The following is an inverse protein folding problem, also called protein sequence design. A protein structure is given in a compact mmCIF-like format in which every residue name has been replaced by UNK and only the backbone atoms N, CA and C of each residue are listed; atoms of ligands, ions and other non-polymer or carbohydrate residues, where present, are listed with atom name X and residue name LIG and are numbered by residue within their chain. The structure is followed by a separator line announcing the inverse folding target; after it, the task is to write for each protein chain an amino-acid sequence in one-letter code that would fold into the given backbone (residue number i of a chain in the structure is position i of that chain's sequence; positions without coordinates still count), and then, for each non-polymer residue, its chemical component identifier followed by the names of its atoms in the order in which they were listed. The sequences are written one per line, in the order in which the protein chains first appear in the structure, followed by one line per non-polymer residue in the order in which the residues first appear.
data_IF_624484843544
#
_entry.id   IF_624484843544
#
_cell.length_a   1.000
_cell.length_b   1.000
_cell.length_c   1.000
_cell.angle_alpha   90.00
_cell.angle_beta   90.00
_cell.angle_gamma   90.00
#
_symmetry.space_group_name_H-M   'P 1'
#
loop_
_entity.id
_entity.type
_entity.pdbx_description
1 polymer ?
#
# COMPACT_ATOMS: atom_id res chain seq x y z
N UNK A 1 28.34 -6.27 -9.50
CA UNK A 1 28.40 -5.29 -10.44
C UNK A 1 28.10 -6.10 -11.88
N UNK A 2 28.00 -6.88 -12.33
CA UNK A 2 27.73 -7.84 -13.91
C UNK A 2 26.27 -7.44 -13.81
N UNK A 3 25.46 -7.64 -12.99
CA UNK A 3 24.52 -7.70 -12.81
C UNK A 3 23.46 -6.22 -13.13
N UNK A 4 24.44 -5.22 -12.53
CA UNK A 4 23.97 -3.86 -12.55
C UNK A 4 23.97 -3.98 -14.28
N UNK A 5 24.79 -4.05 -15.08
CA UNK A 5 24.69 -3.75 -16.29
C UNK A 5 23.92 -4.21 -17.51
N UNK A 6 22.46 -5.16 -16.97
CA UNK A 6 21.69 -5.65 -17.54
C UNK A 6 20.46 -5.29 -16.99
N UNK A 7 20.26 -4.11 -16.85
CA UNK A 7 18.96 -3.60 -16.16
C UNK A 7 18.21 -2.92 -17.10
N UNK A 8 17.30 -3.99 -18.13
CA UNK A 8 15.97 -3.34 -19.17
C UNK A 8 15.32 -3.07 -17.91
N UNK A 9 14.56 -2.19 -17.81
CA UNK A 9 13.68 -1.87 -16.87
C UNK A 9 12.45 -2.92 -17.06
N UNK A 10 12.28 -3.56 -16.82
CA UNK A 10 11.13 -5.17 -17.07
C UNK A 10 9.59 -3.97 -17.28
N UNK A 11 8.97 -4.85 -18.10
CA UNK A 11 7.37 -4.00 -17.92
C UNK A 11 6.44 -3.97 -16.50
N UNK A 12 6.76 -4.89 -15.47
CA UNK A 12 6.63 -5.33 -14.00
C UNK A 12 7.10 -4.11 -12.99
N UNK A 13 8.70 -3.52 -13.24
CA UNK A 13 8.97 -2.08 -12.58
C UNK A 13 8.47 -1.17 -13.44
N UNK A 14 8.05 -0.71 -14.57
CA UNK A 14 7.56 0.25 -15.23
C UNK A 14 5.96 0.58 -14.30
N UNK A 15 5.18 0.00 -14.25
CA UNK A 15 3.81 -0.74 -13.64
C UNK A 15 4.16 -0.24 -12.31
N UNK A 16 4.83 -0.78 -12.11
CA UNK A 16 4.93 -0.35 -10.35
C UNK A 16 5.70 0.83 -10.20
N UNK A 17 6.27 1.74 -10.81
CA UNK A 17 6.51 2.87 -10.63
C UNK A 17 5.40 3.56 -10.82
N UNK A 18 4.07 3.30 -11.73
CA UNK A 18 3.42 4.00 -11.98
C UNK A 18 2.35 3.91 -11.02
N UNK A 19 2.41 2.31 -10.49
CA UNK A 19 1.30 2.25 -9.67
C UNK A 19 1.07 2.97 -8.04
N UNK A 20 2.95 3.38 -7.98
CA UNK A 20 3.18 4.14 -6.70
C UNK A 20 2.51 5.69 -6.67
N UNK A 21 3.04 6.22 -7.94
CA UNK A 21 2.19 7.29 -8.39
C UNK A 21 0.92 7.71 -8.21
N UNK A 22 0.07 6.49 -8.69
CA UNK A 22 -1.48 6.49 -8.50
C UNK A 22 -1.81 6.23 -7.32
N UNK A 23 -0.73 5.74 -6.60
CA UNK A 23 -1.32 5.06 -5.08
C UNK A 23 -0.76 6.59 -4.35
N UNK A 24 0.06 7.36 -4.60
CA UNK A 24 0.23 8.32 -3.95
C UNK A 24 -0.61 9.68 -4.10
N UNK A 25 -1.64 9.63 -5.51
CA UNK A 25 -2.82 10.64 -5.99
C UNK A 25 -3.53 10.07 -4.82
N UNK A 26 -3.83 9.22 -5.01
CA UNK A 26 -4.83 7.76 -4.23
C UNK A 26 -5.17 8.46 -2.87
N UNK A 27 -4.06 8.60 -1.70
CA UNK A 27 -3.47 9.11 -0.38
C UNK A 27 -4.11 10.73 -0.10
N UNK A 28 -3.70 11.85 -1.20
CA UNK A 28 -3.94 12.63 -1.50
C UNK A 28 -5.46 13.07 -1.26
N UNK A 29 -5.77 12.42 -2.31
CA UNK A 29 -7.51 12.25 -2.56
C UNK A 29 -8.32 12.09 -1.72
N UNK A 30 -7.97 10.86 -0.60
CA UNK A 30 -9.12 10.37 0.69
C UNK A 30 -8.62 11.79 1.74
N UNK A 31 -7.00 11.97 1.95
CA UNK A 31 -7.08 13.10 2.73
C UNK A 31 -8.25 14.49 2.54
N UNK A 32 -8.14 14.96 1.27
CA UNK A 32 -9.28 15.57 0.44
C UNK A 32 -10.48 15.89 1.09
N UNK A 33 -10.51 14.53 1.05
CA UNK A 33 -12.10 13.70 1.11
C UNK A 33 -12.85 13.27 2.37
N UNK A 34 -11.87 13.16 3.65
CA UNK A 34 -12.25 13.07 4.88
C UNK A 34 -12.45 14.82 5.58
N UNK A 35 -11.21 15.89 4.85
CA UNK A 35 -11.51 17.19 5.42
C UNK A 35 -12.92 18.00 4.78
N UNK A 36 -13.56 16.79 3.56
CA UNK A 36 -15.02 17.77 3.06
C UNK A 36 -15.91 16.87 4.20
N UNK A 37 -16.06 15.27 4.43
CA UNK A 37 -17.22 14.46 5.02
C UNK A 37 -16.61 14.17 6.10
N UNK A 38 -15.78 13.74 6.86
CA UNK A 38 -15.23 13.15 7.72
C UNK A 38 -16.23 12.27 8.23
N UNK A 39 -15.98 11.51 7.06
CA UNK A 39 -17.09 9.89 7.49
C UNK A 39 -16.12 8.69 6.99
N UNK A 40 -15.49 8.44 7.98
CA UNK A 40 -14.45 7.40 7.30
C UNK A 40 -14.51 6.06 7.13
N UNK A 41 -15.76 5.88 7.79
CA UNK A 41 -16.41 4.32 7.01
C UNK A 41 -16.73 3.97 5.45
N UNK A 42 -17.71 5.42 5.77
CA UNK A 42 -18.22 5.31 4.35
C UNK A 42 -17.36 6.30 3.37
N UNK A 43 -16.42 6.69 3.05
CA UNK A 43 -15.05 6.53 2.42
C UNK A 43 -13.97 5.51 2.13
N UNK A 44 -14.37 4.49 3.09
CA UNK A 44 -13.44 3.14 3.03
C UNK A 44 -14.58 2.58 1.65
N UNK A 45 -15.76 2.19 2.32
CA UNK A 45 -16.79 1.39 1.52
C UNK A 45 -17.16 2.06 0.37
N UNK A 46 -17.12 3.22 -0.15
CA UNK A 46 -17.06 3.95 -1.41
C UNK A 46 -15.78 3.33 -2.30
N UNK A 47 -14.82 3.54 -1.60
CA UNK A 47 -13.45 3.16 -2.30
C UNK A 47 -13.40 1.73 -2.62
N UNK A 48 -14.03 0.63 -1.90
CA UNK A 48 -14.10 -0.93 -2.19
C UNK A 48 -15.33 -1.09 -3.15
N UNK A 49 -16.25 0.03 -3.02
CA UNK A 49 -17.66 -0.33 -4.10
C UNK A 49 -16.75 0.56 -5.50
N UNK A 50 -16.06 1.36 -5.68
CA UNK A 50 -15.66 2.00 -6.92
C UNK A 50 -14.61 0.67 -7.90
N UNK A 51 -13.99 0.50 -6.58
CA UNK A 51 -12.88 -0.75 -7.40
C UNK A 51 -13.79 -1.52 -8.21
N UNK A 52 -14.27 -2.50 -7.27
CA UNK A 52 -15.52 -3.32 -7.79
C UNK A 52 -16.25 -2.83 -8.88
N UNK A 53 -16.45 -1.84 -9.29
CA UNK A 53 -17.49 -1.47 -10.22
C UNK A 53 -16.43 -1.66 -11.43
N UNK A 54 -15.38 -0.84 -11.38
CA UNK A 54 -14.31 -0.68 -12.29
C UNK A 54 -13.65 -2.09 -12.80
N UNK A 55 -13.44 -3.00 -11.52
CA UNK A 55 -12.87 -4.19 -12.04
C UNK A 55 -13.22 -5.40 -12.50
N UNK A 56 -15.26 -5.04 -12.18
CA UNK A 56 -15.99 -6.00 -12.80
C UNK A 56 -15.94 -6.49 -14.05
N UNK A 57 -15.97 -5.15 -14.98
CA UNK A 57 -15.91 -5.58 -16.23
C UNK A 57 -14.81 -6.53 -17.02
N UNK A 58 -13.72 -5.78 -16.56
CA UNK A 58 -12.30 -6.58 -16.88
C UNK A 58 -12.34 -7.79 -16.44
N UNK A 59 -12.41 -8.14 -15.63
CA UNK A 59 -12.40 -9.88 -14.71
C UNK A 59 -13.64 -10.75 -15.72
N UNK A 60 -14.62 -10.68 -15.61
CA UNK A 60 -15.54 -11.06 -17.12
C UNK A 60 -14.84 -11.17 -18.39
N UNK A 61 -14.26 -10.32 -18.86
CA UNK A 61 -13.88 -9.94 -20.43
C UNK A 61 -12.29 -11.12 -20.55
N UNK A 62 -11.65 -11.03 -19.21
CA UNK A 62 -9.87 -11.28 -19.23
C UNK A 62 -9.88 -12.68 -18.65
N UNK A 63 -10.95 -12.98 -17.43
CA UNK A 63 -10.59 -13.77 -16.70
C UNK A 63 -11.45 -15.01 -16.64
N UNK A 64 -12.90 -15.25 -17.18
CA UNK A 64 -13.77 -16.47 -17.44
C UNK A 64 -13.83 -17.23 -15.90
N UNK A 65 -14.61 -16.09 -14.73
CA UNK A 65 -14.73 -16.38 -13.94
C UNK A 65 -15.93 -18.08 -13.33
N UNK A 66 -15.13 -18.87 -13.11
CA UNK A 66 -15.92 -19.72 -12.79
C UNK A 66 -16.53 -19.71 -11.34
N UNK A 67 -17.89 -20.05 -11.06
CA UNK A 67 -18.62 -20.14 -9.39
C UNK A 67 -17.50 -21.81 -9.13
N UNK A 68 -17.54 -22.90 -9.67
CA UNK A 68 -16.91 -23.59 -9.21
C UNK A 68 -15.43 -23.55 -8.39
N UNK A 69 -14.63 -22.31 -9.01
CA UNK A 69 -13.12 -21.73 -8.74
C UNK A 69 -13.35 -20.88 -7.25
N UNK A 70 -14.36 -19.94 -7.59
CA UNK A 70 -14.49 -19.10 -6.71
C UNK A 70 -15.56 -19.75 -5.21
N UNK A 71 -15.79 -20.45 -5.37
CA UNK A 71 -16.38 -21.49 -4.16
C UNK A 71 -15.36 -22.21 -3.61
N UNK A 72 -14.05 -22.96 -4.38
CA UNK A 72 -13.01 -23.35 -3.81
C UNK A 72 -11.47 -22.37 -3.35
N UNK A 73 -11.98 -21.43 -3.72
CA UNK A 73 -11.00 -20.08 -3.04
C UNK A 73 -11.51 -19.04 -2.32
N UNK A 74 -12.53 -19.47 -2.23
CA UNK A 74 -13.53 -18.92 -1.44
C UNK A 74 -12.75 -18.30 0.04
N UNK A 75 -11.85 -19.43 0.61
CA UNK A 75 -11.42 -18.62 2.19
C UNK A 75 -10.44 -17.75 1.95
N UNK A 76 -10.16 -17.54 0.49
CA UNK A 76 -8.71 -17.08 0.22
C UNK A 76 -9.57 -15.47 -0.17
N UNK A 77 -10.30 -15.76 -0.68
CA UNK A 77 -11.17 -14.60 -1.48
C UNK A 77 -11.44 -13.38 -0.23
N UNK A 78 -12.49 -14.54 1.27
CA UNK A 78 -12.56 -13.37 2.02
C UNK A 78 -11.33 -13.33 2.80
N UNK A 79 -10.20 -13.83 3.26
CA UNK A 79 -9.28 -12.95 4.04
C UNK A 79 -9.03 -11.82 2.93
N UNK A 80 -8.44 -12.11 1.76
CA UNK A 80 -8.29 -10.53 0.87
C UNK A 80 -9.35 -9.60 0.88
N UNK A 81 -10.46 -9.91 0.63
CA UNK A 81 -11.69 -8.76 0.41
C UNK A 81 -12.06 -8.47 1.84
N UNK A 82 -11.92 -9.17 2.97
CA UNK A 82 -12.25 -8.52 4.50
C UNK A 82 -11.02 -8.27 4.59
N UNK A 83 -10.29 -9.02 5.34
CA UNK A 83 -9.27 -8.93 5.76
C UNK A 83 -7.81 -7.34 5.36
N UNK A 84 -7.71 -7.64 4.24
CA UNK A 84 -6.62 -7.17 3.46
C UNK A 84 -7.14 -6.38 2.51
N UNK A 85 -8.20 -5.52 2.26
CA UNK A 85 -8.96 -4.61 1.46
C UNK A 85 -10.07 -4.00 2.57
N UNK A 86 -10.68 -4.25 2.97
CA UNK A 86 -12.08 -3.65 3.85
C UNK A 86 -11.30 -3.49 5.10
N UNK A 87 -10.94 -3.84 5.95
CA UNK A 87 -10.11 -3.51 7.19
C UNK A 87 -9.17 -2.59 7.02
N UNK A 88 -8.25 -2.89 5.91
CA UNK A 88 -6.78 -2.16 5.66
C UNK A 88 -7.59 -0.88 5.01
N UNK A 89 -8.23 -0.67 4.42
CA UNK A 89 -8.52 0.94 3.64
C UNK A 89 -9.34 1.08 4.70
N UNK A 90 -10.23 0.79 5.83
CA UNK A 90 -10.63 1.42 6.63
C UNK A 90 -9.79 2.16 7.85
N UNK A 91 -8.85 1.20 8.14
CA UNK A 91 -7.96 1.80 9.06
C UNK A 91 -6.97 2.69 8.17
N UNK A 92 -6.80 2.42 7.05
CA UNK A 92 -5.91 4.09 6.45
C UNK A 92 -6.86 4.94 6.51
N UNK A 93 -8.06 4.97 6.12
CA UNK A 93 -8.77 5.87 6.33
C UNK A 93 -9.29 6.79 7.92
N UNK A 94 -8.91 6.00 8.63
CA UNK A 94 -9.22 6.34 10.13
C UNK A 94 -7.59 7.06 10.17
N UNK A 95 -6.29 6.66 10.25
CA UNK A 95 -5.18 6.99 10.01
C UNK A 95 -4.95 8.58 9.66
N UNK A 96 -5.58 8.47 8.29
CA UNK A 96 -5.85 9.79 7.77
C UNK A 96 -6.43 11.19 8.11
N UNK A 97 -7.21 10.49 8.97
CA UNK A 97 -8.04 11.93 9.59
C UNK A 97 -6.93 12.41 10.61
N UNK A 98 -5.97 12.15 11.33
CA UNK A 98 -4.88 12.63 12.26
C UNK A 98 -3.77 12.72 12.38
N UNK A 99 -3.41 12.23 10.57
CA UNK A 99 -2.28 12.24 10.19
C UNK A 99 -1.96 12.91 8.88
N UNK A 100 -0.82 13.81 8.37
CA UNK A 100 -0.91 13.99 7.22
C UNK A 100 -0.19 13.25 6.16
N UNK A 101 -0.62 13.51 5.31
CA UNK A 101 -0.60 12.99 3.86
C UNK A 101 0.74 12.05 3.48
N UNK A 102 1.94 12.94 3.63
CA UNK A 102 3.15 12.80 3.52
C UNK A 102 3.80 11.60 4.30
N UNK A 103 4.10 11.78 6.14
CA UNK A 103 4.47 10.80 6.61
C UNK A 103 3.81 9.90 6.82
N UNK A 104 1.87 9.23 6.69
CA UNK A 104 1.36 8.49 6.55
C UNK A 104 1.83 7.60 5.23
N UNK A 105 2.18 8.20 4.02
CA UNK A 105 2.88 7.27 2.78
C UNK A 105 3.46 6.61 3.07
N UNK A 106 4.88 7.46 3.92
CA UNK A 106 5.78 6.94 4.57
C UNK A 106 5.88 5.59 5.35
N UNK A 107 4.73 5.37 6.11
CA UNK A 107 4.71 4.59 7.24
C UNK A 107 3.92 3.62 6.68
N UNK A 108 2.83 3.67 5.83
CA UNK A 108 2.50 2.78 4.81
C UNK A 108 3.38 1.83 3.60
N UNK A 109 4.00 2.19 3.59
CA UNK A 109 5.46 1.77 2.53
C UNK A 109 5.97 0.45 3.34
N UNK A 110 6.07 0.43 4.74
CA UNK A 110 6.09 -0.35 5.53
C UNK A 110 5.60 -1.91 5.28
N UNK A 111 4.72 -2.04 4.61
CA UNK A 111 4.12 -3.02 4.27
C UNK A 111 4.55 -3.84 3.25
N UNK A 112 5.71 -3.30 2.62
CA UNK A 112 6.78 -3.86 1.33
C UNK A 112 7.95 -4.63 2.41
N UNK A 113 8.11 -3.92 3.38
CA UNK A 113 8.90 -4.45 3.80
C UNK A 113 8.33 -5.46 4.95
N UNK A 114 7.27 -5.72 5.56
CA UNK A 114 7.11 -6.64 5.85
C UNK A 114 6.25 -7.98 5.17
N UNK A 115 5.81 -7.38 3.77
CA UNK A 115 5.47 -8.78 3.11
C UNK A 115 6.83 -9.27 2.55
N UNK A 116 7.76 -9.12 2.39
CA UNK A 116 9.30 -9.42 2.06
C UNK A 116 9.76 -10.13 2.97
N UNK A 117 9.65 -9.95 4.21
CA UNK A 117 10.34 -10.45 6.16
C UNK A 117 9.61 -11.76 5.41
N UNK A 118 7.57 -11.30 5.78
CA UNK A 118 7.13 -12.84 5.61
C UNK A 118 6.98 -13.57 4.43
N UNK A 119 7.69 -13.19 3.67
CA UNK A 119 8.40 -14.04 2.24
C UNK A 119 9.12 -14.74 2.14
N UNK A 120 10.53 -14.04 3.37
CA UNK A 120 11.27 -15.05 3.34
C UNK A 120 10.89 -15.83 4.24
N UNK A 121 10.40 -15.45 5.52
CA UNK A 121 9.98 -16.79 6.86
C UNK A 121 9.17 -17.52 6.30
N UNK A 122 8.32 -17.50 5.32
CA UNK A 122 6.93 -18.02 5.50
C UNK A 122 7.18 -19.01 3.99
N UNK A 123 7.81 -18.36 3.00
CA UNK A 123 7.90 -18.60 1.82
C UNK A 123 9.30 -19.37 1.41
N UNK A 124 10.20 -19.11 2.45
CA UNK A 124 11.46 -19.62 1.96
C UNK A 124 12.55 -18.59 0.64
N UNK A 125 11.81 -17.98 0.81
CA UNK A 125 11.84 -16.82 -0.55
C UNK A 125 13.36 -16.04 -0.09
N UNK A 126 14.00 -16.25 -0.84
CA UNK A 126 15.49 -15.95 -1.06
C UNK A 126 15.59 -14.30 -0.80
N UNK A 127 16.45 -13.23 0.07
CA UNK A 127 16.56 -11.75 -0.25
C UNK A 127 17.56 -11.45 -0.75
N UNK A 128 17.41 -11.11 -1.73
CA UNK A 128 19.08 -10.49 -2.38
C UNK A 128 19.47 -9.24 -2.18
N UNK A 129 20.76 -9.21 -2.34
CA UNK A 129 21.40 -7.74 -1.72
C UNK A 129 20.52 -6.44 -1.91
N UNK A 130 19.96 -6.32 -3.02
CA UNK A 130 19.22 -5.18 -3.77
C UNK A 130 17.59 -5.07 -2.94
N UNK A 131 16.92 -6.46 -2.68
CA UNK A 131 16.14 -6.15 -1.43
C UNK A 131 16.32 -6.08 0.05
N UNK A 132 17.23 -6.27 0.00
CA UNK A 132 17.56 -5.61 1.77
C UNK A 132 17.99 -4.61 1.58
N UNK A 133 18.84 -3.90 0.73
CA UNK A 133 19.40 -2.46 0.50
C UNK A 133 17.80 -1.80 0.60
N UNK A 134 16.80 -1.98 -0.52
CA UNK A 134 15.20 -1.61 -0.55
C UNK A 134 14.78 -1.21 1.13
N UNK A 135 14.93 -2.37 1.93
CA UNK A 135 14.06 -2.54 3.07
C UNK A 135 14.70 -1.25 3.86
N UNK A 136 15.90 -1.43 4.29
CA UNK A 136 16.96 -0.39 4.75
C UNK A 136 16.69 0.87 4.57
N UNK A 137 16.68 1.20 3.02
CA UNK A 137 16.11 2.66 3.00
C UNK A 137 14.72 3.01 2.89
N UNK A 138 13.96 2.13 3.25
CA UNK A 138 12.49 2.42 3.42
C UNK A 138 12.26 2.65 4.85
N UNK A 139 13.12 1.82 5.85
CA UNK A 139 13.23 1.59 7.54
C UNK A 139 13.88 3.03 7.81
N UNK A 140 15.03 3.80 7.25
CA UNK A 140 15.84 4.65 7.42
C UNK A 140 14.56 5.59 7.07
N UNK A 141 14.06 5.94 6.13
CA UNK A 141 12.86 7.12 5.62
C UNK A 141 12.44 7.23 6.67
N UNK A 142 11.46 5.91 7.11
CA UNK A 142 10.44 5.94 8.11
C UNK A 142 10.91 6.09 9.43
N UNK A 143 11.97 6.57 10.19
CA UNK A 143 12.30 6.45 11.46
C UNK A 143 12.83 8.18 11.17
N UNK A 144 13.16 8.17 9.83
CA UNK A 144 13.90 9.76 9.41
C UNK A 144 12.64 10.97 9.57
N UNK A 145 11.43 10.19 9.15
CA UNK A 145 10.42 10.74 9.06
C UNK A 145 9.82 11.13 10.67
N UNK A 146 9.86 10.16 11.40
CA UNK A 146 9.27 10.33 13.13
C UNK A 146 10.22 10.84 13.29
N UNK A 147 11.35 11.35 13.23
CA UNK A 147 12.70 12.05 14.07
C UNK A 147 12.18 13.52 14.09
N UNK A 148 11.87 13.94 12.54
CA UNK A 148 12.42 15.10 12.57
C UNK A 148 11.39 16.05 12.98
N UNK A 149 9.73 15.93 13.07
CA UNK A 149 8.53 16.93 13.68
C UNK A 149 9.13 16.76 15.36
N UNK A 150 9.77 15.53 16.03
CA UNK A 150 10.57 15.91 17.27
C UNK A 150 11.25 16.69 17.30
N UNK A 151 12.46 16.36 16.25
CA UNK A 151 13.20 17.71 16.77
C UNK A 151 12.98 18.73 16.19
N UNK A 152 11.88 19.73 14.92
CA UNK A 152 11.66 20.70 14.87
C UNK A 152 10.95 21.26 16.14
N UNK A 153 10.20 20.19 16.74
CA UNK A 153 9.09 20.80 18.03
C UNK A 153 10.47 21.37 19.51
N UNK A 154 11.70 20.50 19.28
CA UNK A 154 12.54 20.51 20.70
C UNK A 154 13.18 22.04 20.31
N UNK A 155 13.58 22.31 18.79
CA UNK A 155 14.41 23.34 18.01
C UNK A 155 13.46 24.65 18.37
N UNK A 156 12.45 24.78 18.11
CA UNK A 156 12.10 26.12 17.66
C UNK A 156 10.51 25.95 18.78
N UNK A 157 10.37 25.21 20.07
CA UNK A 157 9.68 25.78 20.97
C UNK A 157 8.02 26.01 20.31
N UNK A 158 7.28 25.22 19.77
CA UNK A 158 6.28 25.75 18.96
C UNK A 158 5.26 24.46 19.75
N UNK A 159 4.51 25.06 20.86
CA UNK A 159 2.99 24.88 21.38
C UNK A 159 2.38 23.93 20.86
#
# INVERSE_FOLDING_TARGET
LSELKNTSVRLGDSLGILSAFCWGIHILLIRKTIDFFNYPITIAMSQCLVAFVILMPPMYLFEDPSINNILKDSYDIMYVGVLSSGLAFLLQTYSLQNISPAPAAIVFSLEGVFAAVFAWLILDQFLNEIKILGIILILSAVIFSQLMPIYDKKKYGRN
#
